data_IF_957015610143
#
_entry.id   IF_957015610143
#
_cell.length_a   1.000
_cell.length_b   1.000
_cell.length_c   1.000
_cell.angle_alpha   90.00
_cell.angle_beta   90.00
_cell.angle_gamma   90.00
#
_symmetry.space_group_name_H-M   'P 1'
#
loop_
_entity.id
_entity.type
_entity.pdbx_description
1 polymer ?
#
# COMPACT_ATOMS: atom_id res chain seq x y z
N UNK A 1 -33.18 -19.69 -23.64
CA UNK A 1 -32.07 -19.74 -22.61
C UNK A 1 -31.08 -18.86 -22.67
N UNK A 2 -31.35 -18.09 -21.99
CA UNK A 2 -30.51 -17.13 -22.21
C UNK A 2 -28.98 -17.84 -20.50
N UNK A 3 -27.86 -18.04 -21.25
CA UNK A 3 -26.75 -17.90 -20.80
C UNK A 3 -26.18 -16.45 -20.84
N UNK A 4 -26.54 -15.44 -19.88
CA UNK A 4 -25.41 -14.71 -19.28
C UNK A 4 -24.32 -14.64 -18.85
N UNK A 5 -23.43 -13.97 -19.37
CA UNK A 5 -22.29 -14.58 -19.16
C UNK A 5 -21.66 -14.24 -17.47
N UNK A 6 -21.22 -14.83 -16.85
CA UNK A 6 -21.12 -14.47 -15.35
C UNK A 6 -19.78 -12.98 -15.60
N UNK A 7 -20.23 -12.58 -15.63
CA UNK A 7 -19.44 -11.51 -15.29
C UNK A 7 -18.59 -11.32 -14.18
N UNK A 8 -16.88 -12.00 -14.24
CA UNK A 8 -16.22 -12.52 -12.81
C UNK A 8 -16.12 -10.58 -12.38
N UNK A 9 -16.91 -10.61 -11.34
CA UNK A 9 -17.10 -9.56 -10.57
C UNK A 9 -15.51 -9.42 -9.65
N UNK A 10 -14.60 -8.48 -10.48
CA UNK A 10 -13.60 -8.46 -9.64
C UNK A 10 -13.76 -7.99 -7.95
N UNK A 11 -13.85 -8.71 -7.06
CA UNK A 11 -13.74 -8.57 -5.96
C UNK A 11 -12.76 -7.69 -5.46
N UNK A 12 -13.76 -5.98 -4.83
CA UNK A 12 -12.77 -4.61 -4.31
C UNK A 12 -11.73 -5.05 -3.66
N UNK A 13 -11.70 -6.36 -2.60
CA UNK A 13 -10.73 -6.64 -1.71
C UNK A 13 -9.10 -6.94 -2.83
N UNK A 14 -9.67 -7.86 -3.51
CA UNK A 14 -8.67 -8.06 -4.48
C UNK A 14 -8.02 -6.77 -5.11
N UNK A 15 -8.82 -6.48 -5.70
CA UNK A 15 -8.07 -5.22 -6.34
C UNK A 15 -7.41 -4.34 -5.40
N UNK A 16 -7.63 -3.96 -4.68
CA UNK A 16 -7.18 -3.02 -3.56
C UNK A 16 -5.78 -3.36 -3.05
N UNK A 17 -5.74 -5.30 -2.75
CA UNK A 17 -4.74 -5.50 -2.01
C UNK A 17 -3.44 -5.85 -3.32
N UNK A 18 -4.18 -5.81 -4.64
CA UNK A 18 -2.69 -5.92 -5.62
C UNK A 18 -2.43 -4.51 -6.41
N UNK A 19 -3.42 -3.64 -5.95
CA UNK A 19 -2.80 -2.00 -6.33
C UNK A 19 -1.74 -2.01 -5.03
N UNK A 20 -1.81 -1.99 -3.85
CA UNK A 20 -0.81 -2.10 -2.66
C UNK A 20 0.17 -2.88 -2.74
N UNK A 21 0.36 -4.07 -3.64
CA UNK A 21 1.41 -4.83 -3.55
C UNK A 21 2.46 -4.40 -4.60
N UNK A 22 1.53 -3.80 -6.16
CA UNK A 22 2.26 -2.88 -6.74
C UNK A 22 2.99 -1.74 -6.25
N UNK A 23 2.59 -0.59 -5.60
CA UNK A 23 2.99 0.34 -4.86
C UNK A 23 3.99 -0.10 -4.30
N UNK A 24 3.63 -1.45 -3.15
CA UNK A 24 5.30 -1.45 -2.22
C UNK A 24 6.23 -2.13 -3.51
N UNK A 25 6.14 -2.83 -4.67
CA UNK A 25 7.02 -3.20 -5.77
C UNK A 25 8.05 -1.92 -6.12
N UNK A 26 6.84 -0.58 -6.36
CA UNK A 26 7.32 0.36 -7.02
C UNK A 26 8.22 1.08 -5.78
N UNK A 27 7.80 1.01 -4.78
CA UNK A 27 8.47 1.94 -3.56
C UNK A 27 10.15 1.01 -3.68
N UNK A 28 9.83 -0.09 -2.84
CA UNK A 28 11.20 -0.83 -2.52
C UNK A 28 12.54 -0.57 -4.03
N UNK A 29 11.60 -0.91 -5.26
CA UNK A 29 12.29 -0.60 -6.43
C UNK A 29 12.94 0.45 -6.58
N UNK A 30 12.25 1.76 -6.42
CA UNK A 30 12.83 3.19 -6.68
C UNK A 30 13.82 3.42 -5.49
N UNK A 31 13.20 2.90 -4.30
CA UNK A 31 14.74 3.17 -3.41
C UNK A 31 16.10 2.47 -3.40
N UNK A 32 15.80 1.49 -4.68
CA UNK A 32 16.89 0.35 -4.79
C UNK A 32 17.46 -0.40 -3.43
N UNK A 33 16.03 -0.80 -3.18
CA UNK A 33 16.50 -1.89 -1.75
C UNK A 33 15.50 -3.43 -2.23
N UNK A 34 15.86 -4.19 -1.23
CA UNK A 34 15.34 -5.46 -1.44
C UNK A 34 13.87 -5.25 -0.26
N UNK A 35 12.38 -5.57 -1.02
CA UNK A 35 11.42 -5.27 -0.62
C UNK A 35 11.05 -6.72 0.49
N UNK A 36 11.43 -6.25 1.67
CA UNK A 36 11.02 -7.78 3.23
C UNK A 36 10.28 -8.69 2.96
N UNK A 37 10.36 -9.12 2.14
CA UNK A 37 9.31 -10.31 1.57
C UNK A 37 7.93 -10.47 2.40
N UNK A 38 8.15 -10.77 3.76
CA UNK A 38 8.12 -11.42 5.10
C UNK A 38 7.26 -10.47 5.49
N UNK A 39 7.47 -9.36 5.56
CA UNK A 39 6.90 -8.17 6.12
C UNK A 39 5.77 -7.05 5.08
N UNK A 40 6.20 -7.22 3.60
CA UNK A 40 5.15 -7.36 2.61
C UNK A 40 3.95 -8.24 2.93
N UNK A 41 4.49 -9.59 2.74
CA UNK A 41 2.92 -10.41 2.60
C UNK A 41 2.15 -10.05 3.99
N UNK A 42 2.82 -9.83 5.38
CA UNK A 42 1.96 -9.43 5.93
C UNK A 42 1.23 -8.15 5.92
N UNK A 43 1.22 -7.13 5.14
CA UNK A 43 0.69 -5.63 4.78
C UNK A 43 0.06 -5.87 4.39
N UNK A 44 0.25 -7.28 3.12
CA UNK A 44 -1.38 -7.22 2.13
C UNK A 44 -2.25 -7.92 2.99
N UNK A 45 -1.78 -9.41 3.78
CA UNK A 45 -2.70 -9.59 4.56
C UNK A 45 -3.32 -8.73 5.54
N UNK A 46 -2.82 -7.83 5.88
CA UNK A 46 -3.44 -6.75 7.33
C UNK A 46 -4.52 -5.62 6.48
N UNK A 47 -4.26 -5.52 5.29
CA UNK A 47 -4.88 -4.75 4.32
C UNK A 47 -6.54 -5.24 4.19
N UNK A 48 -6.07 -6.85 3.50
CA UNK A 48 -7.51 -8.10 3.01
C UNK A 48 -8.08 -7.91 4.33
N UNK A 49 -7.85 -8.21 5.86
CA UNK A 49 -8.30 -8.36 6.87
C UNK A 49 -8.74 -7.29 7.33
N UNK A 50 -8.39 -6.01 7.09
CA UNK A 50 -9.47 -4.49 7.34
C UNK A 50 -10.33 -4.27 6.48
N UNK A 51 -10.43 -4.45 5.14
CA UNK A 51 -11.25 -4.39 4.08
C UNK A 51 -12.51 -5.15 4.60
N UNK A 52 -12.05 -6.49 4.80
CA UNK A 52 -13.55 -7.46 5.13
C UNK A 52 -14.28 -7.38 5.81
N UNK A 53 -13.38 -6.10 6.94
CA UNK A 53 -14.63 -5.46 7.97
C UNK A 53 -15.41 -4.76 7.77
N UNK A 54 -15.06 -4.10 6.03
CA UNK A 54 -15.87 -2.90 5.72
C UNK A 54 -17.26 -2.86 5.26
N UNK A 55 -18.08 -2.51 5.40
CA UNK A 55 -19.90 -2.36 4.84
C UNK A 55 -19.13 -2.00 2.89
N UNK A 56 -19.74 -2.80 2.49
CA UNK A 56 -19.85 -2.68 0.83
C UNK A 56 -19.77 -1.42 0.32
N UNK A 57 -20.85 -0.55 0.63
CA UNK A 57 -20.30 1.32 0.44
C UNK A 57 -18.84 1.48 0.44
N UNK A 58 -19.13 0.85 1.96
CA UNK A 58 -17.42 1.99 2.62
C UNK A 58 -16.26 1.22 1.13
N UNK A 59 -16.27 0.33 0.90
CA UNK A 59 -15.79 -0.45 -0.04
C UNK A 59 -15.50 -0.38 -1.19
N UNK A 60 -16.74 0.21 -1.72
CA UNK A 60 -17.15 0.61 -2.75
C UNK A 60 -16.53 2.10 -2.97
N UNK A 61 -16.34 2.90 -2.09
CA UNK A 61 -16.09 4.34 -1.83
C UNK A 61 -14.63 4.09 -2.03
N UNK A 62 -13.96 3.50 -1.84
CA UNK A 62 -12.27 3.12 -1.54
C UNK A 62 -12.02 2.89 -2.75
N UNK A 63 -13.03 2.11 -3.99
CA UNK A 63 -12.43 2.17 -5.16
C UNK A 63 -12.46 3.54 -6.28
N UNK A 64 -13.03 5.02 -5.47
CA UNK A 64 -13.14 5.97 -6.56
C UNK A 64 -12.00 6.82 -5.60
N UNK A 65 -12.12 6.95 -4.47
CA UNK A 65 -11.37 7.54 -3.46
C UNK A 65 -9.65 7.21 -3.35
N UNK A 66 -9.29 8.07 -3.95
CA UNK A 66 -7.53 7.45 -3.67
C UNK A 66 -7.17 7.67 -2.51
N UNK A 67 -7.67 9.01 -2.27
CA UNK A 67 -7.07 9.80 -0.39
C UNK A 67 -7.22 8.47 0.59
N UNK A 68 -8.41 7.90 0.80
CA UNK A 68 -8.83 6.79 1.62
C UNK A 68 -8.21 5.74 0.94
N UNK A 69 -7.97 5.03 -0.13
CA UNK A 69 -7.06 4.14 -0.30
C UNK A 69 -5.72 4.12 0.15
N UNK A 70 -5.07 5.43 0.21
CA UNK A 70 -3.76 5.65 0.76
C UNK A 70 -3.49 5.86 2.51
N UNK A 71 -4.86 6.22 2.72
CA UNK A 71 -4.83 6.25 4.09
C UNK A 71 -4.98 4.63 4.81
N UNK A 72 -5.50 3.94 3.89
CA UNK A 72 -5.67 2.18 4.35
C UNK A 72 -4.49 1.10 4.31
N UNK A 73 -3.97 1.64 2.84
CA UNK A 73 -2.20 1.44 3.04
C UNK A 73 -1.22 1.68 3.57
N UNK A 74 -0.93 3.32 3.75
CA UNK A 74 -0.41 3.30 4.92
C UNK A 74 -0.62 2.77 6.49
N UNK A 75 -2.16 2.49 6.73
CA UNK A 75 -2.34 2.00 7.97
C UNK A 75 -1.37 0.53 7.95
N UNK A 76 -1.65 -0.17 6.82
CA UNK A 76 -1.39 -1.23 6.62
C UNK A 76 0.27 -1.66 6.89
N UNK A 77 1.02 -0.96 6.13
CA UNK A 77 2.07 -0.88 5.98
C UNK A 77 3.06 -0.28 7.52
N UNK A 78 1.77 0.44 8.61
CA UNK A 78 2.70 1.10 9.59
C UNK A 78 2.05 -0.60 10.48
N UNK A 79 1.21 -0.91 10.67
CA UNK A 79 0.78 -2.50 11.38
C UNK A 79 1.84 -4.17 10.90
N UNK A 80 2.09 -3.73 9.72
CA UNK A 80 2.77 -4.97 9.44
C UNK A 80 4.05 -4.70 9.92
N UNK A 81 4.98 -3.53 10.45
CA UNK A 81 5.84 -3.10 10.52
C UNK A 81 6.91 -2.83 9.84
N UNK A 82 6.68 -2.60 8.06
CA UNK A 82 7.25 -2.28 6.95
C UNK A 82 7.84 -0.78 7.19
N UNK A 83 7.50 0.21 7.97
CA UNK A 83 7.65 1.21 8.30
C UNK A 83 9.35 1.58 9.16
N UNK A 84 9.47 0.19 10.24
CA UNK A 84 11.17 -0.32 10.69
C UNK A 84 11.84 -0.41 10.25
N UNK A 85 11.30 -1.56 8.80
CA UNK A 85 12.26 -2.22 7.85
C UNK A 85 12.94 -0.89 7.09
N UNK A 86 14.70 -1.38 7.10
CA UNK A 86 15.39 -0.39 6.26
C UNK A 86 15.08 1.39 6.39
N UNK A 87 14.71 1.73 7.76
CA UNK A 87 14.37 2.75 8.58
C UNK A 87 15.57 4.27 8.20
N UNK A 88 16.93 3.38 8.68
CA UNK A 88 18.00 4.47 8.49
C UNK A 88 17.89 4.98 6.82
N UNK A 89 17.75 3.91 6.73
CA UNK A 89 18.67 4.12 5.06
C UNK A 89 17.32 4.84 4.18
N UNK A 90 16.13 4.56 4.12
CA UNK A 90 15.16 5.08 3.68
C UNK A 90 15.37 7.03 4.59
N UNK A 91 14.91 6.75 5.86
CA UNK A 91 15.32 8.30 6.39
C UNK A 91 16.46 9.15 5.71
N UNK A 92 17.51 8.58 6.31
CA UNK A 92 19.02 8.93 4.82
C UNK A 92 18.73 9.62 3.11
N UNK A 93 17.72 8.80 2.43
CA UNK A 93 17.48 9.37 1.23
C UNK A 93 16.53 9.92 1.27
N UNK A 94 15.48 9.91 2.03
CA UNK A 94 14.12 11.73 2.24
C UNK A 94 15.29 12.62 2.81
N UNK A 95 15.95 12.36 3.47
CA UNK A 95 16.55 14.04 4.57
C UNK A 95 17.54 14.53 3.37
N UNK A 96 18.32 13.56 2.44
CA UNK A 96 19.48 13.68 1.43
C UNK A 96 18.32 14.62 0.35
N UNK A 97 17.46 14.55 -0.22
CA UNK A 97 16.41 14.91 -1.05
C UNK A 97 16.94 14.50 -2.57
N UNK A 98 17.56 13.09 -2.27
CA UNK A 98 17.55 12.64 -3.46
C UNK A 98 16.28 12.27 -3.90
N UNK A 99 15.93 12.69 -5.20
CA UNK A 99 15.46 12.78 -6.54
C UNK A 99 14.44 10.84 -6.64
N UNK A 100 14.11 10.43 -5.57
CA UNK A 100 13.79 9.44 -5.52
C UNK A 100 12.56 8.95 -6.79
N UNK A 101 12.43 9.90 -7.34
CA UNK A 101 11.56 9.99 -8.84
C UNK A 101 10.35 8.41 -8.30
N UNK A 102 9.32 9.06 -6.85
CA UNK A 102 8.89 8.39 -6.43
C UNK A 102 7.33 9.52 -7.20
N UNK A 103 6.38 8.79 -7.70
CA UNK A 103 4.79 9.67 -7.02
C UNK A 103 4.87 10.23 -6.11
N UNK A 104 3.85 11.64 -6.18
CA UNK A 104 4.06 12.43 -4.96
C UNK A 104 3.08 11.94 -4.13
N UNK A 105 2.33 10.83 -4.40
CA UNK A 105 1.14 9.56 -3.40
C UNK A 105 2.17 9.11 -2.27
N UNK A 106 3.40 8.66 -2.62
CA UNK A 106 4.28 7.70 -2.18
C UNK A 106 5.03 9.17 -0.66
N UNK A 107 4.28 10.44 -0.69
CA UNK A 107 4.69 10.93 0.35
C UNK A 107 3.52 10.52 1.90
N UNK A 108 2.79 9.62 1.58
CA UNK A 108 1.98 9.31 2.62
C UNK A 108 2.67 7.94 3.71
N UNK A 109 3.95 7.31 2.59
CA UNK A 109 4.70 6.45 3.66
C UNK A 109 5.87 7.49 3.65
N UNK A 110 6.53 8.46 2.81
CA UNK A 110 8.06 8.58 3.34
C UNK A 110 7.88 9.52 4.12
N UNK A 111 6.53 10.09 4.46
CA UNK A 111 6.55 11.41 5.89
C UNK A 111 6.30 10.41 7.09
N UNK A 112 6.50 8.99 6.89
CA UNK A 112 6.67 7.89 8.08
C UNK A 112 8.02 7.98 8.72
N UNK A 113 9.10 8.55 7.46
CA UNK A 113 10.38 8.63 7.86
C UNK A 113 11.26 9.62 8.19
N UNK A 114 10.41 10.60 8.25
CA UNK A 114 10.88 12.29 8.38
C UNK A 114 11.08 12.71 10.08
N UNK A 115 10.00 11.82 10.99
CA UNK A 115 10.43 12.36 12.47
C UNK A 115 11.34 11.17 13.17
N UNK A 116 11.96 12.09 13.70
CA UNK A 116 12.31 10.99 15.24
C UNK A 116 11.66 10.15 16.02
N UNK A 117 11.35 9.12 16.13
CA UNK A 117 11.12 8.05 16.72
C UNK A 117 11.67 8.27 18.45
#
# INVERSE_FOLDING_TARGET
>A
MDHSPAQSQVNPVDLLRQEFREHLDLFYNRLKLAAPYHSVEKALNTLAQSLKGLPPAELERLTTDQTLRWIRFRQAFVDSGLHLKHRGIIAGLVRSRQSLNLPPEFDHLLNLYVSPS
#
